data_IF_350274255115
#
_entry.id   IF_350274255115
#
_cell.length_a   1.000
_cell.length_b   1.000
_cell.length_c   1.000
_cell.angle_alpha   90.00
_cell.angle_beta   90.00
_cell.angle_gamma   90.00
#
_symmetry.space_group_name_H-M   'P 1'
#
loop_
_entity.id
_entity.type
_entity.pdbx_description
1 polymer ?
#
# COMPACT_ATOMS: atom_id res chain seq x y z
N UNK A 1 -14.88 -3.32 9.31
CA UNK A 1 -15.85 -4.09 8.38
C UNK A 1 -15.88 -5.27 7.94
N UNK A 2 -14.77 -5.73 7.18
CA UNK A 2 -14.33 -7.42 7.04
C UNK A 2 -13.81 -8.16 8.11
N UNK A 3 -13.55 -8.20 9.09
CA UNK A 3 -13.54 -9.01 10.38
C UNK A 3 -14.32 -9.25 10.87
N UNK A 4 -15.58 -8.14 11.37
CA UNK A 4 -16.79 -8.11 11.38
C UNK A 4 -17.95 -8.95 10.79
N UNK A 5 -17.74 -8.56 10.03
CA UNK A 5 -18.55 -9.50 8.55
C UNK A 5 -18.26 -11.36 8.81
N UNK A 6 -16.88 -11.66 8.74
CA UNK A 6 -16.53 -12.71 8.78
C UNK A 6 -16.71 -13.35 9.97
N UNK A 7 -16.95 -12.43 11.39
CA UNK A 7 -16.98 -13.28 12.58
C UNK A 7 -18.83 -13.29 12.69
N UNK A 8 -20.03 -12.50 12.08
CA UNK A 8 -21.01 -12.53 11.85
C UNK A 8 -21.65 -13.72 11.04
N UNK A 9 -20.64 -14.35 9.63
CA UNK A 9 -20.63 -15.83 8.98
C UNK A 9 -19.80 -16.46 9.82
N UNK A 10 -19.43 -16.95 10.81
CA UNK A 10 -18.80 -17.95 11.22
C UNK A 10 -17.81 -18.17 10.37
N UNK A 11 -16.67 -17.46 9.96
CA UNK A 11 -15.90 -17.83 9.10
C UNK A 11 -14.10 -17.94 9.83
N UNK A 12 -13.94 -19.48 10.12
CA UNK A 12 -12.76 -20.23 11.38
C UNK A 12 -11.99 -19.77 10.75
N UNK A 13 -11.56 -19.61 9.54
CA UNK A 13 -10.13 -19.40 8.86
C UNK A 13 -10.12 -18.26 8.13
N UNK A 14 -10.27 -16.92 8.54
CA UNK A 14 -9.71 -16.12 8.06
C UNK A 14 -8.42 -15.88 7.82
N UNK A 15 -7.66 -15.46 6.64
CA UNK A 15 -6.45 -15.98 6.12
C UNK A 15 -5.89 -14.44 5.84
N UNK A 16 -6.70 -13.20 6.46
CA UNK A 16 -6.39 -11.91 7.04
C UNK A 16 -5.57 -11.57 8.33
N UNK A 17 -4.62 -10.83 8.12
CA UNK A 17 -3.63 -10.42 9.76
C UNK A 17 -4.73 -9.72 9.82
N UNK A 18 -4.72 -10.23 11.23
CA UNK A 18 -6.18 -9.40 12.40
C UNK A 18 -5.63 -8.15 12.45
N UNK A 19 -4.74 -7.42 12.27
CA UNK A 19 -4.35 -5.96 12.59
C UNK A 19 -3.87 -5.26 11.52
N UNK A 20 -2.48 -5.78 10.73
CA UNK A 20 -1.62 -4.77 10.26
C UNK A 20 -2.11 -5.23 8.51
N UNK A 21 -2.20 -3.79 8.46
CA UNK A 21 -2.54 -3.60 6.74
C UNK A 21 -1.99 -2.44 5.65
N UNK A 22 -1.85 -2.69 4.60
CA UNK A 22 -1.04 -1.36 3.78
C UNK A 22 -2.10 -0.80 3.17
N UNK A 23 -2.20 0.46 4.22
CA UNK A 23 -2.98 1.58 3.94
C UNK A 23 -2.26 2.53 2.77
N UNK A 24 -3.02 2.31 1.30
CA UNK A 24 -2.85 3.15 0.43
C UNK A 24 -2.81 4.87 0.21
N UNK A 25 -3.62 5.46 1.66
CA UNK A 25 -3.79 6.74 1.80
C UNK A 25 -2.35 7.10 2.23
N UNK A 26 -1.94 6.62 3.45
CA UNK A 26 -0.56 6.59 3.79
C UNK A 26 0.39 6.54 2.53
N UNK A 27 0.40 5.28 2.29
CA UNK A 27 1.56 4.97 1.19
C UNK A 27 1.49 6.49 -0.16
N UNK A 28 0.44 6.84 -0.65
CA UNK A 28 0.00 7.99 -1.35
C UNK A 28 0.27 9.35 -0.73
N UNK A 29 0.42 9.48 0.22
CA UNK A 29 1.05 10.75 0.99
C UNK A 29 2.25 10.93 1.06
N UNK A 30 3.37 9.95 1.45
CA UNK A 30 4.24 9.73 1.11
C UNK A 30 5.40 9.60 -0.06
N UNK A 31 4.76 8.98 -1.82
CA UNK A 31 4.82 9.13 -2.45
C UNK A 31 4.44 10.44 -3.43
N UNK A 32 3.12 10.87 -3.34
CA UNK A 32 2.55 11.93 -4.23
C UNK A 32 2.10 13.25 -3.09
N UNK A 33 2.04 12.90 -2.20
CA UNK A 33 2.01 14.46 -1.59
C UNK A 33 0.00 13.97 -1.08
N UNK A 34 -0.78 13.24 -1.49
CA UNK A 34 -1.96 13.41 -1.33
C UNK A 34 -2.90 11.83 -1.18
N UNK A 35 -3.74 12.42 -0.11
CA UNK A 35 -4.16 10.98 0.52
C UNK A 35 -5.47 10.70 -0.09
N UNK A 36 -5.96 11.54 -1.13
CA UNK A 36 -7.16 11.12 -1.58
C UNK A 36 -6.95 10.50 -2.97
N UNK A 37 -7.64 9.01 -2.96
CA UNK A 37 -7.66 8.09 -4.07
C UNK A 37 -7.34 8.98 -5.39
N UNK A 38 -8.87 9.56 -5.68
CA UNK A 38 -8.85 10.44 -7.28
C UNK A 38 -7.43 11.08 -7.17
N UNK A 39 -7.00 11.77 -6.24
CA UNK A 39 -5.90 13.25 -6.85
C UNK A 39 -4.35 12.00 -6.79
N UNK A 40 -4.44 11.13 -6.26
CA UNK A 40 -3.23 10.61 -5.87
C UNK A 40 -3.25 9.94 -7.18
N UNK A 41 -4.08 8.94 -7.41
CA UNK A 41 -4.55 8.39 -9.23
C UNK A 41 -3.60 9.43 -10.24
N UNK A 42 -4.95 10.80 -10.35
CA UNK A 42 -4.37 11.72 -11.01
C UNK A 42 -2.73 11.96 -10.87
N UNK A 43 -2.18 12.32 -9.98
CA UNK A 43 -0.51 12.42 -10.02
C UNK A 43 0.32 11.49 -10.45
N UNK A 44 -0.67 9.89 -10.28
CA UNK A 44 0.51 9.11 -10.60
C UNK A 44 0.23 8.76 -12.35
N UNK A 45 -0.74 9.30 -12.66
CA UNK A 45 -0.53 8.89 -14.46
C UNK A 45 -1.49 8.55 -14.55
N UNK A 46 -2.13 7.26 -13.30
CA UNK A 46 -3.24 6.75 -13.60
C UNK A 46 -4.80 7.27 -14.21
N UNK A 47 -5.29 6.47 -14.82
CA UNK A 47 -7.02 7.31 -15.13
C UNK A 47 -8.19 7.15 -14.20
N UNK A 48 -8.41 7.93 -13.78
CA UNK A 48 -9.57 7.72 -12.66
C UNK A 48 -10.98 8.39 -13.42
N UNK A 49 -12.07 7.64 -13.22
CA UNK A 49 -13.14 8.34 -14.13
C UNK A 49 -14.27 8.47 -12.05
N UNK A 50 -14.63 10.18 -11.95
CA UNK A 50 -15.15 10.24 -10.92
C UNK A 50 -16.71 9.74 -11.13
N UNK A 51 -17.41 9.04 -12.37
CA UNK A 51 -18.56 8.60 -12.56
C UNK A 51 -18.38 7.21 -12.20
N UNK A 52 -17.16 5.95 -11.95
CA UNK A 52 -17.42 4.71 -11.62
C UNK A 52 -16.92 4.61 -10.19
N UNK A 53 -16.17 5.71 -10.00
CA UNK A 53 -16.13 5.95 -7.94
C UNK A 53 -17.46 5.68 -7.49
N UNK A 54 -16.76 5.00 -6.31
CA UNK A 54 -18.02 4.09 -5.47
C UNK A 54 -18.45 3.20 -5.27
N UNK A 55 -17.95 2.33 -6.74
CA UNK A 55 -17.86 0.82 -7.13
C UNK A 55 -16.75 0.12 -6.20
N UNK A 56 -17.22 -0.51 -5.73
CA UNK A 56 -16.03 -1.05 -4.59
C UNK A 56 -14.97 -1.93 -5.61
N UNK A 57 -15.97 -2.57 -6.63
CA UNK A 57 -14.58 -3.23 -7.68
C UNK A 57 -13.88 -2.06 -8.63
N UNK A 58 -14.66 -1.28 -8.84
CA UNK A 58 -13.89 0.03 -9.51
C UNK A 58 -12.58 0.57 -8.52
N UNK A 59 -12.79 1.06 -7.49
CA UNK A 59 -12.12 1.71 -6.66
C UNK A 59 -10.91 0.15 -6.02
N UNK A 60 -11.43 -0.67 -5.63
CA UNK A 60 -10.27 -1.87 -5.67
C UNK A 60 -9.04 -2.08 -6.44
N UNK A 61 -9.72 -1.87 -8.11
CA UNK A 61 -8.40 -1.77 -9.02
C UNK A 61 -7.43 -0.69 -9.40
N UNK A 62 -8.39 0.32 -8.70
CA UNK A 62 -7.56 1.52 -8.90
C UNK A 62 -6.43 1.39 -7.73
N UNK A 63 -6.90 1.42 -6.81
CA UNK A 63 -6.04 1.27 -5.38
C UNK A 63 -4.92 -0.11 -5.52
N UNK A 64 -5.38 -1.06 -6.43
CA UNK A 64 -4.39 -1.77 -6.80
C UNK A 64 -3.19 -1.32 -7.72
N UNK A 65 -3.76 -0.59 -8.34
CA UNK A 65 -2.78 0.38 -10.00
C UNK A 65 -1.86 1.15 -9.05
N UNK A 66 -2.45 1.99 -7.91
CA UNK A 66 -1.78 2.85 -7.55
C UNK A 66 -0.88 1.85 -6.21
N UNK A 67 -1.08 0.74 -5.39
CA UNK A 67 -0.13 0.25 -4.79
C UNK A 67 0.79 0.16 -5.60
N UNK A 68 0.46 -0.49 -6.60
CA UNK A 68 1.47 -1.28 -7.11
C UNK A 68 2.34 -0.42 -8.49
N UNK A 69 2.05 0.98 -8.43
CA UNK A 69 3.11 2.24 -9.00
C UNK A 69 3.70 2.33 -8.06
N UNK A 70 3.30 2.75 -6.37
CA UNK A 70 4.15 3.41 -5.60
C UNK A 70 5.20 2.05 -5.38
N UNK A 71 4.89 1.00 -5.27
CA UNK A 71 6.38 0.00 -4.99
C UNK A 71 7.37 -0.18 -5.68
N UNK A 72 6.64 -0.15 -7.37
CA UNK A 72 7.62 -0.24 -8.61
C UNK A 72 8.39 1.23 -8.28
N UNK A 73 7.74 2.44 -8.23
CA UNK A 73 8.42 3.36 -8.16
C UNK A 73 9.92 3.37 -7.51
N UNK A 74 9.28 2.97 -5.62
CA UNK A 74 10.49 3.09 -5.16
C UNK A 74 11.70 1.95 -5.13
N UNK A 75 11.23 1.17 -6.27
CA UNK A 75 12.35 0.06 -6.30
C UNK A 75 12.94 0.71 -7.72
N UNK A 76 12.10 1.47 -8.91
CA UNK A 76 12.81 2.08 -9.64
C UNK A 76 14.23 3.67 -9.42
N UNK A 77 13.50 3.98 -8.28
CA UNK A 77 14.39 5.00 -7.38
C UNK A 77 15.66 4.25 -7.04
N UNK A 78 15.65 2.97 -6.78
CA UNK A 78 16.76 2.13 -6.04
C UNK A 78 16.55 1.90 -4.70
N UNK A 79 15.55 2.01 -3.95
CA UNK A 79 15.04 2.43 -2.66
C UNK A 79 14.49 0.64 -2.19
N UNK A 80 15.13 -0.14 -3.20
CA UNK A 80 14.57 -1.95 -3.17
C UNK A 80 15.06 -2.09 -3.81
N UNK A 81 16.48 -3.64 -3.57
CA UNK A 81 16.47 -4.13 -2.67
C UNK A 81 17.53 -2.56 -1.72
N UNK A 82 16.64 -2.96 -0.30
CA UNK A 82 17.73 -1.87 1.06
C UNK A 82 19.00 -2.11 0.35
N UNK A 83 20.26 -1.17 0.86
CA UNK A 83 21.76 -1.48 0.65
C UNK A 83 21.91 -2.45 2.11
N UNK A 84 22.44 -3.09 1.33
CA UNK A 84 23.48 -3.95 2.60
C UNK A 84 23.60 -3.54 3.77
N UNK A 85 23.45 -3.92 4.78
CA UNK A 85 23.91 -3.52 6.14
C UNK A 85 25.48 -4.36 6.21
N UNK A 86 26.58 -2.82 6.15
CA UNK A 86 27.70 -3.77 6.29
C UNK A 86 27.60 -3.67 7.82
N UNK A 87 28.21 -4.58 8.28
CA UNK A 87 28.60 -5.34 9.45
C UNK A 87 29.73 -4.42 9.49
N UNK A 88 29.52 -3.03 10.48
CA UNK A 88 30.53 -2.74 10.91
C UNK A 88 31.56 -3.55 12.33
N UNK A 89 32.90 -3.87 12.37
CA UNK A 89 33.17 -5.03 12.94
C UNK A 89 33.03 -3.97 14.39
N UNK A 90 32.16 -4.96 15.71
CA UNK A 90 32.38 -3.97 16.80
C UNK A 90 33.25 -4.22 17.63
N UNK A 91 33.82 -3.03 17.67
CA UNK A 91 35.13 -2.81 18.54
C UNK A 91 34.83 -3.09 19.68
N UNK A 92 35.76 -4.53 19.91
CA UNK A 92 36.05 -5.55 20.96
C UNK A 92 36.43 -4.28 22.18
N UNK A 93 36.31 -3.68 22.99
CA UNK A 93 36.45 -2.96 24.10
C UNK A 93 37.63 -3.74 24.97
N UNK A 94 38.78 -3.99 24.60
CA UNK A 94 39.97 -4.49 25.14
C UNK A 94 40.19 -3.63 26.76
#
# INVERSE_FOLDING_TARGET
FVFAAAMRADIKRNPFHPFSTFDTATLAGLAYGHTVLAQACKIAGIPFSNKQAHSAAYDAEKTADLFCGIVNRWKELGGFPPPAVMDTPEEDNA
#
